data_IF_872869234251
#
_entry.id   IF_872869234251
#
_cell.length_a   1.000
_cell.length_b   1.000
_cell.length_c   1.000
_cell.angle_alpha   90.00
_cell.angle_beta   90.00
_cell.angle_gamma   90.00
#
_symmetry.space_group_name_H-M   'P 1'
#
loop_
_entity.id
_entity.type
_entity.pdbx_description
1 polymer ?
#
# COMPACT_ATOMS: atom_id res chain seq x y z
N UNK A 1 15.59 -4.78 19.38
CA UNK A 1 15.89 -4.83 17.94
C UNK A 1 14.23 -4.86 17.37
N UNK A 2 13.67 -3.68 16.83
CA UNK A 2 11.92 -4.44 16.60
C UNK A 2 11.96 -4.30 15.13
N UNK A 3 11.55 -5.51 14.69
CA UNK A 3 11.21 -6.53 13.30
C UNK A 3 10.42 -5.27 12.81
N UNK A 4 11.16 -4.06 11.46
CA UNK A 4 10.16 -4.29 10.98
C UNK A 4 9.50 -4.72 10.01
N UNK A 5 8.73 -6.11 10.03
CA UNK A 5 7.98 -7.03 9.44
C UNK A 5 7.39 -6.54 7.96
N UNK A 6 8.36 -6.53 7.09
CA UNK A 6 8.63 -5.78 6.03
C UNK A 6 7.18 -6.87 4.76
N UNK A 7 5.93 -5.83 5.45
CA UNK A 7 4.63 -6.14 5.09
C UNK A 7 4.59 -6.77 3.23
N UNK A 8 4.48 -7.87 2.70
CA UNK A 8 4.66 -8.35 1.48
C UNK A 8 4.34 -6.84 0.39
N UNK A 9 4.43 -6.81 -0.45
CA UNK A 9 4.25 -5.45 -1.58
C UNK A 9 3.12 -6.84 -2.54
N UNK A 10 1.81 -6.18 -2.58
CA UNK A 10 1.00 -6.74 -3.93
C UNK A 10 1.86 -6.64 -5.26
N UNK A 11 1.57 -7.81 -6.32
CA UNK A 11 1.80 -7.86 -7.40
C UNK A 11 1.10 -6.97 -8.48
N UNK A 12 2.13 -6.55 -9.27
CA UNK A 12 0.89 -5.76 -10.22
C UNK A 12 -0.29 -5.69 -10.89
N UNK A 13 -0.65 -7.02 -10.85
CA UNK A 13 -1.66 -7.83 -11.43
C UNK A 13 -3.06 -7.30 -10.30
N UNK A 14 -2.31 -7.68 -9.09
CA UNK A 14 -3.45 -7.12 -8.19
C UNK A 14 -3.66 -5.87 -7.59
N UNK A 15 -2.67 -4.46 -8.29
CA UNK A 15 -2.84 -3.12 -8.19
C UNK A 15 -4.55 -2.79 -8.86
N UNK A 16 -5.50 -1.54 -8.62
CA UNK A 16 -6.07 -1.11 -9.07
C UNK A 16 -4.98 -0.37 -9.70
N UNK A 17 -5.81 0.49 -10.80
CA UNK A 17 -5.01 1.64 -11.41
C UNK A 17 -4.49 2.48 -10.59
N UNK A 18 -5.42 3.31 -9.91
CA UNK A 18 -4.93 4.44 -8.91
C UNK A 18 -3.95 3.73 -8.11
N UNK A 19 -3.71 2.33 -7.62
CA UNK A 19 -2.87 2.32 -6.91
C UNK A 19 -1.40 1.92 -7.66
N UNK A 20 -1.75 1.38 -9.05
CA UNK A 20 -0.36 1.12 -10.29
C UNK A 20 0.35 2.58 -9.96
N UNK A 21 -1.01 3.86 -10.07
CA UNK A 21 -0.26 4.77 -10.69
C UNK A 21 0.03 6.22 -9.09
N UNK A 22 0.02 5.17 -8.50
CA UNK A 22 0.76 6.12 -6.90
C UNK A 22 -0.30 6.78 -6.29
N UNK A 23 -1.37 6.91 -6.94
CA UNK A 23 -2.23 7.88 -6.54
C UNK A 23 -3.26 7.07 -4.93
N UNK A 24 -3.34 5.75 -5.09
CA UNK A 24 -3.85 5.39 -3.75
C UNK A 24 -2.52 4.41 -3.16
N UNK A 25 -3.52 4.24 -1.59
CA UNK A 25 -1.84 3.32 -0.79
C UNK A 25 -2.23 2.12 -1.38
N UNK A 26 -0.91 1.47 -1.92
CA UNK A 26 -1.18 0.18 -2.34
C UNK A 26 -1.65 -1.38 -1.46
N UNK A 27 -1.91 -0.72 -0.30
CA UNK A 27 -2.90 -1.82 0.88
C UNK A 27 -4.40 -1.22 1.27
N UNK A 28 -4.33 -0.55 1.40
CA UNK A 28 -5.96 0.41 1.92
C UNK A 28 -6.84 0.39 0.91
N UNK A 29 -5.80 0.89 -0.06
CA UNK A 29 -6.59 1.47 -1.10
C UNK A 29 -6.97 3.02 -1.15
N UNK A 30 -6.55 3.54 0.28
CA UNK A 30 -7.16 5.05 0.57
C UNK A 30 -6.76 6.16 0.20
N UNK A 31 -7.00 7.24 -0.41
CA UNK A 31 -6.34 8.47 -1.86
C UNK A 31 -4.86 8.91 -0.71
N UNK A 32 -4.00 9.08 -1.57
CA UNK A 32 -2.77 10.03 -0.87
C UNK A 32 -3.07 11.23 -1.47
N UNK A 33 -3.75 12.62 -1.23
CA UNK A 33 -3.98 13.19 -1.63
C UNK A 33 -3.12 14.60 -0.54
N UNK A 34 -2.99 13.78 0.50
CA UNK A 34 -2.10 14.72 1.49
C UNK A 34 -0.33 14.31 1.26
N UNK A 35 -0.01 13.66 0.31
CA UNK A 35 1.30 12.46 0.02
C UNK A 35 1.21 11.35 0.71
N UNK A 36 2.11 10.67 -0.16
CA UNK A 36 1.95 8.61 0.27
C UNK A 36 3.76 8.97 1.00
N UNK A 37 4.33 7.83 1.58
CA UNK A 37 5.49 7.37 1.80
C UNK A 37 5.38 6.47 0.94
N UNK A 38 6.90 6.19 0.42
CA UNK A 38 7.20 4.93 -0.33
C UNK A 38 7.42 3.37 0.09
N UNK A 39 6.56 2.89 -0.20
CA UNK A 39 6.86 1.22 0.49
C UNK A 39 7.56 0.26 -0.54
N UNK A 40 7.71 0.86 -1.84
CA UNK A 40 8.95 -0.13 -2.42
C UNK A 40 8.72 -0.53 -3.72
N UNK A 41 8.57 -1.35 -4.40
CA UNK A 41 8.52 -1.91 -6.17
C UNK A 41 7.64 -2.76 -6.10
N UNK A 42 6.32 -2.65 -6.57
CA UNK A 42 5.22 -4.00 -6.81
C UNK A 42 5.89 -4.67 -8.08
N UNK A 43 6.48 -5.80 -8.15
CA UNK A 43 6.48 -6.75 -9.07
C UNK A 43 5.67 -7.30 -9.87
N UNK A 44 5.51 -7.89 -11.13
CA UNK A 44 4.18 -8.38 -11.91
C UNK A 44 5.24 -8.53 -13.48
N UNK A 45 4.29 -9.23 -14.28
CA UNK A 45 4.46 -9.29 -15.67
C UNK A 45 3.67 -8.60 -16.49
N UNK A 46 3.72 -8.04 -17.95
CA UNK A 46 3.02 -7.90 -18.53
C UNK A 46 3.10 -7.95 -20.37
N UNK A 47 2.69 -8.82 -19.98
CA UNK A 47 3.06 -10.04 -21.36
C UNK A 47 4.53 -10.90 -20.89
N UNK A 48 5.40 -10.65 -21.99
CA UNK A 48 6.35 -11.19 -22.12
C UNK A 48 7.44 -10.79 -21.10
N UNK A 49 6.61 -8.99 -20.24
CA UNK A 49 8.65 -8.58 -19.67
C UNK A 49 7.70 -8.48 -18.06
N UNK A 50 8.86 -8.13 -17.19
CA UNK A 50 8.83 -8.23 -15.70
C UNK A 50 8.46 -6.72 -16.08
N UNK A 51 7.44 -6.19 -15.09
CA UNK A 51 7.56 -4.63 -14.26
C UNK A 51 7.91 -4.45 -13.10
N UNK A 52 8.37 -3.12 -12.73
CA UNK A 52 8.21 -3.09 -11.29
C UNK A 52 7.73 -1.22 -10.94
N UNK A 53 6.80 -1.57 -10.44
CA UNK A 53 6.32 -0.44 -10.34
C UNK A 53 6.23 0.52 -8.91
N UNK A 54 6.86 1.94 -8.99
CA UNK A 54 7.06 2.32 -7.68
C UNK A 54 5.78 2.19 -6.81
N UNK A 55 5.57 1.89 -5.90
CA UNK A 55 4.08 1.80 -5.00
C UNK A 55 4.43 2.53 -3.80
N UNK A 56 2.82 3.27 -3.17
CA UNK A 56 3.31 4.06 -1.91
C UNK A 56 2.06 3.48 -0.86
N UNK A 57 2.23 4.33 0.18
CA UNK A 57 1.96 3.76 1.42
C UNK A 57 1.12 5.07 2.20
N UNK A 58 -0.12 5.25 3.30
CA UNK A 58 -0.29 5.73 3.62
C UNK A 58 0.79 6.34 4.78
N UNK A 59 0.93 7.75 5.27
CA UNK A 59 1.45 8.19 6.67
C UNK A 59 1.43 7.99 7.47
N UNK A 60 2.53 7.47 8.19
CA UNK A 60 2.46 7.03 9.65
C UNK A 60 1.48 7.55 10.19
N UNK A 61 0.49 6.91 11.01
CA UNK A 61 -0.59 8.25 12.00
C UNK A 61 -2.46 7.78 11.18
N UNK A 62 -2.07 7.72 9.91
CA UNK A 62 -2.98 7.72 9.06
C UNK A 62 -3.56 6.55 8.24
N UNK A 63 -4.79 6.28 7.24
CA UNK A 63 -5.11 5.26 6.52
C UNK A 63 -4.59 4.29 7.32
N UNK A 64 -4.24 3.01 6.39
CA UNK A 64 -4.06 2.08 7.39
C UNK A 64 -3.96 1.53 8.36
N UNK A 65 -3.22 2.42 9.37
CA UNK A 65 -3.06 2.50 11.01
C UNK A 65 -4.37 2.70 11.48
N UNK A 66 -4.95 3.64 11.01
CA UNK A 66 -6.22 4.41 11.56
C UNK A 66 -7.44 3.50 11.37
N UNK A 67 -7.31 2.64 10.41
CA UNK A 67 -8.33 1.29 10.32
C UNK A 67 -8.14 0.57 11.80
N UNK A 68 -6.62 -0.09 11.51
CA UNK A 68 -6.83 -0.70 12.73
C UNK A 68 -6.86 -0.41 14.27
N UNK A 69 -6.51 0.64 14.24
CA UNK A 69 -7.29 1.55 15.63
C UNK A 69 -8.48 1.38 15.69
N UNK A 70 -9.50 1.59 14.44
CA UNK A 70 -11.34 1.86 14.60
C UNK A 70 -11.51 0.40 14.75
N UNK A 71 -11.04 -1.05 14.56
CA UNK A 71 -11.55 -2.27 14.67
C UNK A 71 -11.72 -2.93 15.55
N UNK A 72 -10.65 -2.53 16.53
CA UNK A 72 -10.41 -2.85 18.13
C UNK A 72 -11.66 -1.72 19.20
N UNK A 73 -11.94 -0.87 18.87
CA UNK A 73 -12.98 -0.14 19.44
C UNK A 73 -14.55 -0.73 19.66
N UNK A 74 -15.06 -1.37 18.57
CA UNK A 74 -16.51 -2.13 18.25
C UNK A 74 -16.55 -3.06 19.35
N UNK A 75 -15.62 -3.73 19.83
CA UNK A 75 -15.88 -4.80 20.89
C UNK A 75 -16.13 -4.07 21.67
N UNK A 76 -17.33 -3.92 22.21
CA UNK A 76 -18.46 -3.72 23.86
C UNK A 76 -19.83 -4.44 23.74
#
# INVERSE_FOLDING_TARGET
>A
MNPTATRPLPTTHALTSAQYSGQDCTWCGAPLWRGGAPAGRARGQIGAHVVAVPVFQCQPGTGCESIAHRAMETNH
#
